data_IF_485871354633
#
_entry.id   IF_485871354633
#
_cell.length_a   1.000
_cell.length_b   1.000
_cell.length_c   1.000
_cell.angle_alpha   90.00
_cell.angle_beta   90.00
_cell.angle_gamma   90.00
#
_symmetry.space_group_name_H-M   'P 1'
#
loop_
_entity.id
_entity.type
_entity.pdbx_description
1 polymer ?
#
# COMPACT_ATOMS: atom_id res chain seq x y z
N UNK A 1 -16.05 16.84 23.84
CA UNK A 1 -14.67 16.10 24.43
C UNK A 1 -14.52 15.07 23.64
N UNK A 2 -13.40 14.44 23.28
CA UNK A 2 -12.84 13.27 22.42
C UNK A 2 -13.90 13.20 20.82
N UNK A 3 -14.25 14.54 20.13
CA UNK A 3 -14.62 14.37 18.91
C UNK A 3 -13.21 14.95 17.99
N UNK A 4 -13.34 14.57 16.62
CA UNK A 4 -12.12 15.66 15.47
C UNK A 4 -13.38 16.63 15.20
N UNK A 5 -12.35 17.05 14.43
CA UNK A 5 -13.09 18.16 12.78
C UNK A 5 -13.52 17.50 11.46
N UNK A 6 -13.10 17.78 10.62
CA UNK A 6 -13.27 17.20 9.44
C UNK A 6 -12.18 16.49 9.35
N UNK A 7 -10.65 15.99 9.89
CA UNK A 7 -10.13 15.04 9.62
C UNK A 7 -9.20 14.60 11.25
N UNK A 8 -8.94 13.45 10.73
CA UNK A 8 -8.35 12.83 12.36
C UNK A 8 -6.73 12.20 12.01
N UNK A 9 -6.16 12.13 12.78
CA UNK A 9 -4.70 11.32 12.86
C UNK A 9 -4.63 9.57 13.24
N UNK A 10 -4.68 8.88 12.06
CA UNK A 10 -4.02 7.63 12.63
C UNK A 10 -2.79 7.23 13.34
N UNK A 11 -2.59 6.98 14.44
CA UNK A 11 -0.84 6.66 14.92
C UNK A 11 -0.51 5.15 14.09
N UNK A 12 0.08 5.26 13.25
CA UNK A 12 1.08 3.48 12.59
C UNK A 12 1.89 3.33 13.06
N UNK A 13 2.46 4.11 14.10
CA UNK A 13 4.04 3.36 14.90
C UNK A 13 3.63 2.72 15.77
N UNK A 14 2.44 2.27 16.56
CA UNK A 14 2.12 1.22 16.96
C UNK A 14 2.88 -0.05 16.23
N UNK A 15 2.27 0.01 14.84
CA UNK A 15 2.20 -0.81 14.00
C UNK A 15 4.17 -1.23 13.41
N UNK A 16 4.92 -0.14 13.45
CA UNK A 16 6.13 -0.19 13.34
C UNK A 16 6.83 -0.63 14.77
N UNK A 17 6.46 -0.29 15.97
CA UNK A 17 6.97 -0.95 17.40
C UNK A 17 6.54 -2.09 17.07
N UNK A 18 5.76 -2.96 16.80
CA UNK A 18 5.03 -4.38 17.49
C UNK A 18 4.85 -5.59 15.90
N UNK A 19 5.25 -4.77 15.15
CA UNK A 19 5.37 -5.69 13.72
C UNK A 19 6.50 -5.35 12.67
N UNK A 20 7.08 -4.21 12.92
CA UNK A 20 8.40 -3.66 11.87
C UNK A 20 7.53 -2.99 10.96
N UNK A 21 6.49 -2.99 10.74
CA UNK A 21 5.45 -2.49 9.72
C UNK A 21 5.79 -0.67 9.53
N UNK A 22 6.04 0.02 8.82
CA UNK A 22 5.95 1.35 8.63
C UNK A 22 4.77 2.07 7.75
N UNK A 23 4.78 3.46 8.36
CA UNK A 23 3.98 4.09 7.34
C UNK A 23 3.40 3.66 5.97
N UNK A 24 5.16 3.88 5.64
CA UNK A 24 4.96 4.11 3.72
C UNK A 24 4.33 2.39 3.45
N UNK A 25 4.65 1.32 4.30
CA UNK A 25 4.53 -0.38 3.50
C UNK A 25 2.81 -0.18 4.11
N UNK A 26 1.72 0.71 4.80
CA UNK A 26 0.15 0.46 5.06
C UNK A 26 0.11 1.59 3.70
N UNK A 27 1.06 2.37 3.46
CA UNK A 27 0.03 3.34 2.48
C UNK A 27 0.46 2.83 0.87
N UNK A 28 1.33 1.90 0.76
CA UNK A 28 1.67 1.45 -0.68
C UNK A 28 0.45 -0.02 -0.40
N UNK A 29 0.41 -0.40 0.60
CA UNK A 29 -1.04 -1.71 0.94
C UNK A 29 -2.24 -0.93 0.62
N UNK A 30 -2.26 0.16 0.93
CA UNK A 30 -3.63 0.56 0.37
C UNK A 30 -3.94 0.59 -1.27
N UNK A 31 -2.99 0.74 -1.89
CA UNK A 31 -2.95 0.38 -3.21
C UNK A 31 -3.67 -0.40 -3.70
N UNK A 32 -3.42 -1.71 -2.89
CA UNK A 32 -3.90 -3.31 -3.38
C UNK A 32 -5.35 -3.14 -2.88
N UNK A 33 -6.13 -2.39 -2.07
CA UNK A 33 -7.01 -2.03 -1.95
C UNK A 33 -7.98 -1.10 -2.50
N UNK A 34 -7.36 -0.45 -3.79
CA UNK A 34 -8.10 0.23 -4.45
C UNK A 34 -8.01 1.67 -3.72
N UNK A 35 -7.03 2.10 -2.72
CA UNK A 35 -7.43 3.75 -1.90
C UNK A 35 -6.16 4.18 -2.61
N UNK A 36 -6.04 5.43 -2.93
CA UNK A 36 -4.73 6.43 -2.56
C UNK A 36 -4.73 6.60 -0.85
N UNK A 37 -3.64 6.61 -0.74
CA UNK A 37 -3.23 6.79 0.79
C UNK A 37 -3.42 8.29 1.20
N UNK A 38 -3.93 8.50 2.32
CA UNK A 38 -3.41 9.62 2.80
C UNK A 38 -2.53 10.49 3.36
N UNK A 39 -3.25 11.78 4.04
CA UNK A 39 -1.75 12.65 3.73
C UNK A 39 -0.48 11.91 5.25
N UNK A 40 0.65 11.43 4.46
CA UNK A 40 1.85 10.82 5.02
C UNK A 40 2.64 11.64 6.24
N UNK A 41 2.91 11.15 7.26
CA UNK A 41 4.00 11.45 7.93
C UNK A 41 3.91 13.16 8.18
N UNK A 42 2.97 13.89 8.23
CA UNK A 42 2.70 15.03 8.66
C UNK A 42 1.25 15.05 9.08
N UNK A 43 0.68 16.21 10.16
CA UNK A 43 2.22 17.05 10.60
C UNK A 43 2.87 16.17 11.72
N UNK A 44 2.74 15.04 11.79
CA UNK A 44 3.78 14.13 12.82
C UNK A 44 4.10 12.88 12.01
N UNK A 45 5.36 12.78 12.07
CA UNK A 45 6.21 11.68 11.15
C UNK A 45 5.91 10.53 11.66
N UNK A 46 5.80 9.44 10.45
CA UNK A 46 4.94 7.83 10.65
C UNK A 46 3.73 7.84 11.39
N UNK A 47 3.20 8.65 11.01
CA UNK A 47 1.47 8.70 11.07
C UNK A 47 0.64 9.23 9.70
N UNK A 48 -0.46 8.80 9.63
CA UNK A 48 -1.59 9.24 8.41
C UNK A 48 -2.41 10.18 8.46
N UNK A 49 -2.50 10.94 8.14
CA UNK A 49 -4.15 12.16 8.30
C UNK A 49 -4.99 11.92 7.59
N UNK A 50 -5.90 11.42 7.70
CA UNK A 50 -7.34 11.07 7.02
C UNK A 50 -8.11 12.30 6.94
N UNK A 51 -8.69 13.23 5.68
CA UNK A 51 -9.89 13.75 5.12
C UNK A 51 -10.67 13.09 4.73
N UNK A 52 -11.94 12.84 4.71
CA UNK A 52 -12.84 11.99 4.08
C UNK A 52 -13.79 12.77 3.08
N UNK A 53 -13.81 14.33 3.09
CA UNK A 53 -14.63 15.21 2.63
C UNK A 53 -16.32 14.76 3.09
N UNK A 54 -17.47 15.76 2.95
CA UNK A 54 -18.64 15.73 2.80
C UNK A 54 -19.35 14.60 1.74
N UNK A 55 -18.29 14.68 0.29
CA UNK A 55 -18.79 14.47 -1.01
C UNK A 55 -18.88 12.85 -0.74
N UNK A 56 -17.88 12.25 -0.04
CA UNK A 56 -17.85 10.69 -0.14
C UNK A 56 -19.11 9.80 0.56
N UNK A 57 -20.21 8.86 0.00
CA UNK A 57 -20.49 8.13 0.38
C UNK A 57 -20.25 7.20 1.47
N UNK A 58 -21.21 7.07 2.79
CA UNK A 58 -21.05 5.97 3.68
C UNK A 58 -20.08 4.60 3.36
N UNK A 59 -20.73 4.20 2.26
CA UNK A 59 -19.87 3.12 1.64
C UNK A 59 -18.58 2.69 1.58
N UNK A 60 -17.84 4.54 1.05
CA UNK A 60 -17.08 4.25 0.70
C UNK A 60 -15.69 4.59 1.98
N UNK A 61 -16.47 5.37 2.81
CA UNK A 61 -15.98 5.45 4.36
C UNK A 61 -15.62 3.79 4.69
N UNK A 62 -16.99 3.14 4.53
CA UNK A 62 -16.66 2.22 5.19
C UNK A 62 -15.86 0.80 4.66
N UNK A 63 -15.69 1.11 3.24
CA UNK A 63 -14.56 0.63 2.57
C UNK A 63 -13.17 0.56 2.75
N UNK A 64 -12.83 2.14 2.98
CA UNK A 64 -11.50 2.77 3.30
C UNK A 64 -11.25 1.82 5.04
N UNK A 65 -12.54 2.04 5.93
CA UNK A 65 -12.09 1.79 6.70
C UNK A 65 -12.27 0.19 7.48
N UNK A 66 -12.95 -0.66 6.62
CA UNK A 66 -12.39 -2.29 6.43
C UNK A 66 -11.19 -2.53 5.90
N UNK A 67 -10.41 -1.42 4.94
CA UNK A 67 -9.02 -1.74 4.16
C UNK A 67 -7.78 -1.79 5.78
N UNK A 68 -8.23 -0.72 6.39
CA UNK A 68 -7.33 -0.16 7.20
C UNK A 68 -7.39 -1.40 8.60
N UNK A 69 -8.84 -1.61 8.49
CA UNK A 69 -8.96 -2.67 9.75
C UNK A 69 -8.12 -4.25 9.45
N UNK A 70 -8.29 -4.74 7.48
CA UNK A 70 -7.69 -5.39 7.67
C UNK A 70 -5.80 -5.68 7.04
N UNK A 71 -5.67 -4.39 7.15
CA UNK A 71 -4.20 -3.50 6.83
C UNK A 71 -3.33 -4.44 8.30
N UNK A 72 -4.32 -3.80 9.86
CA UNK A 72 -4.04 -3.98 10.99
C UNK A 72 -3.69 -5.45 11.25
N UNK A 73 -4.81 -6.25 10.69
CA UNK A 73 -4.89 -7.51 11.33
C UNK A 73 -3.83 -8.46 10.50
N UNK A 74 -2.97 -7.65 8.78
CA UNK A 74 -1.93 -8.21 7.72
C UNK A 74 -0.43 -7.81 8.88
N UNK A 75 -0.76 -6.97 9.30
CA UNK A 75 0.63 -6.48 10.33
C UNK A 75 0.80 -7.25 11.64
N UNK A 76 -0.58 -7.91 12.70
CA UNK A 76 -0.74 -8.37 13.32
C UNK A 76 -0.15 -10.09 13.00
N UNK A 77 -0.42 -10.17 11.84
CA UNK A 77 0.25 -11.79 11.45
C UNK A 77 1.58 -11.42 11.28
N UNK A 78 2.00 -10.70 10.94
CA UNK A 78 3.73 -10.26 10.86
C UNK A 78 4.25 -10.21 12.30
N UNK A 79 3.66 -9.74 13.27
CA UNK A 79 3.94 -9.53 14.66
C UNK A 79 3.94 -11.20 15.19
N UNK A 80 2.62 -12.05 14.95
CA UNK A 80 2.54 -13.24 15.56
C UNK A 80 3.63 -14.11 14.56
N UNK A 81 4.56 -13.81 13.53
CA UNK A 81 5.25 -14.73 13.05
C UNK A 81 5.00 -15.37 11.89
N UNK A 82 3.97 -15.46 11.48
CA UNK A 82 2.97 -16.11 10.37
C UNK A 82 3.44 -15.77 9.51
N UNK A 83 3.68 -14.79 9.53
CA UNK A 83 4.90 -13.90 8.07
C UNK A 83 5.41 -13.56 8.26
N UNK A 84 6.67 -13.80 7.34
CA UNK A 84 8.15 -13.23 7.67
C UNK A 84 8.42 -11.76 7.43
N UNK A 85 8.49 -10.58 8.03
CA UNK A 85 9.00 -9.81 8.16
C UNK A 85 9.79 -9.28 6.77
N UNK A 86 10.51 -9.54 6.35
CA UNK A 86 11.10 -9.38 5.33
C UNK A 86 10.15 -9.46 3.73
N UNK A 87 9.38 -10.30 3.99
CA UNK A 87 8.18 -11.42 2.92
C UNK A 87 6.85 -11.19 3.24
N UNK A 88 5.95 -10.05 2.98
CA UNK A 88 4.77 -10.16 3.36
C UNK A 88 4.15 -9.04 2.52
N UNK A 89 2.72 -9.38 2.34
CA UNK A 89 1.78 -8.48 1.65
C UNK A 89 1.96 -6.93 1.80
N UNK A 90 2.62 -6.58 3.46
CA UNK A 90 2.31 -4.54 3.58
C UNK A 90 3.91 -4.73 2.78
N UNK A 91 4.96 -5.47 3.39
CA UNK A 91 6.76 -4.93 2.78
C UNK A 91 6.83 -5.06 1.05
N UNK A 92 5.74 -5.76 0.58
CA UNK A 92 6.05 -6.22 -1.09
C UNK A 92 5.03 -5.15 -1.98
N UNK A 93 3.75 -4.98 -1.06
CA UNK A 93 3.51 -3.66 -2.00
C UNK A 93 3.76 -2.42 -2.56
N UNK A 94 3.26 -2.37 -3.58
CA UNK A 94 1.78 -2.62 -4.61
C UNK A 94 2.21 -3.47 -5.20
N UNK A 95 1.49 -4.57 -5.49
CA UNK A 95 1.66 -5.53 -6.22
C UNK A 95 0.70 -5.32 -7.91
N UNK A 96 1.94 -5.44 -8.67
CA UNK A 96 1.50 -5.36 -10.39
C UNK A 96 0.66 -6.49 -10.77
N UNK A 97 0.00 -5.87 -12.40
CA UNK A 97 -0.70 -6.88 -12.61
C UNK A 97 1.06 -8.20 -13.16
N UNK A 98 1.51 -7.71 -13.68
CA UNK A 98 2.83 -8.50 -14.26
C UNK A 98 3.42 -9.69 -12.76
N UNK A 99 3.64 -8.97 -12.00
CA UNK A 99 3.89 -9.69 -10.53
C UNK A 99 2.78 -10.86 -10.09
N UNK A 100 1.70 -10.40 -10.35
CA UNK A 100 0.66 -11.24 -10.24
C UNK A 100 -0.15 -12.51 -11.15
N UNK A 101 0.31 -12.20 -12.35
CA UNK A 101 0.46 -13.07 -13.71
C UNK A 101 2.05 -13.90 -13.65
N UNK A 102 2.61 -13.52 -13.08
CA UNK A 102 4.13 -13.92 -13.26
C UNK A 102 3.57 -15.55 -13.00
N UNK A 103 4.63 -16.23 -14.00
CA UNK A 103 4.44 -18.47 -13.63
C UNK A 103 4.52 -18.49 -12.72
N UNK A 104 5.78 -18.13 -11.65
CA UNK A 104 6.34 -18.71 -10.49
C UNK A 104 5.73 -17.31 -9.03
N UNK A 105 5.32 -17.96 -8.24
CA UNK A 105 5.36 -17.39 -7.12
C UNK A 105 5.50 -17.61 -5.80
N UNK A 106 6.74 -17.20 -5.32
CA UNK A 106 7.47 -17.53 -4.15
C UNK A 106 6.96 -16.82 -2.94
N UNK A 107 6.51 -15.94 -2.46
CA UNK A 107 5.68 -15.60 -1.43
C UNK A 107 4.96 -16.45 -0.91
N UNK A 108 5.03 -16.00 0.39
CA UNK A 108 3.98 -16.80 1.85
C UNK A 108 2.79 -16.66 2.10
N UNK A 109 2.24 -15.65 1.09
CA UNK A 109 0.81 -15.66 0.77
C UNK A 109 0.60 -15.93 -0.70
N UNK A 110 -1.06 -15.37 -0.64
CA UNK A 110 -1.58 -15.56 -2.52
C UNK A 110 -1.74 -14.70 -3.23
N UNK A 111 -1.60 -14.77 -3.90
CA UNK A 111 -2.37 -13.61 -5.17
C UNK A 111 -3.12 -13.29 -5.19
N UNK A 112 -4.24 -13.72 -4.83
CA UNK A 112 -5.21 -13.12 -4.18
C UNK A 112 -5.49 -12.56 -2.85
N UNK A 113 -4.86 -12.73 -2.26
CA UNK A 113 -4.48 -11.90 -0.91
C UNK A 113 -3.23 -10.49 -1.54
N UNK A 114 -2.55 -10.88 -2.44
CA UNK A 114 -1.66 -10.22 -2.95
C UNK A 114 -3.01 -8.61 -3.73
N UNK A 115 -3.59 -9.12 -4.82
CA UNK A 115 -4.40 -8.48 -5.69
C UNK A 115 -5.66 -8.13 -5.50
N UNK A 116 -6.52 -9.18 -4.50
CA UNK A 116 -7.62 -8.54 -4.52
C UNK A 116 -8.37 -8.83 -2.37
N UNK A 117 -7.60 -8.48 -1.80
CA UNK A 117 -7.21 -8.48 -0.37
C UNK A 117 -8.28 -8.00 0.46
N UNK A 118 -9.83 -7.60 -0.02
CA UNK A 118 -10.98 -7.05 0.26
C UNK A 118 -11.95 -8.84 -0.16
N UNK A 119 -10.78 -9.40 -0.67
CA UNK A 119 -11.90 -10.63 -0.64
C UNK A 119 -13.23 -10.77 -1.68
N UNK A 120 -14.40 -9.85 -2.36
CA UNK A 120 -14.77 -9.53 -3.65
C UNK A 120 -14.03 -8.51 -4.47
N UNK A 121 -13.70 -10.08 -5.50
CA UNK A 121 -13.54 -9.26 -6.67
C UNK A 121 -14.80 -8.83 -7.88
N UNK A 122 -14.77 -8.11 -7.27
CA UNK A 122 -15.44 -6.77 -8.60
C UNK A 122 -14.44 -7.01 -9.23
N UNK A 123 -13.96 -7.83 -10.56
CA UNK A 123 -12.61 -7.88 -11.06
C UNK A 123 -13.24 -6.61 -12.09
N UNK A 124 -13.94 -5.97 -12.56
CA UNK A 124 -14.12 -5.08 -13.51
C UNK A 124 -13.71 -3.63 -12.91
N UNK A 125 -13.52 -3.45 -11.18
CA UNK A 125 -13.32 -2.52 -10.40
C UNK A 125 -11.85 -2.51 -10.07
N UNK A 126 -11.37 -3.39 -10.80
CA UNK A 126 -9.86 -3.49 -10.49
C UNK A 126 -8.84 -2.30 -11.00
N UNK A 127 -8.35 -1.35 -9.87
CA UNK A 127 -7.11 -1.12 -10.24
C UNK A 127 -5.85 -1.39 -10.03
N UNK A 128 -5.07 -1.58 -11.31
CA UNK A 128 -3.72 -2.01 -11.05
C UNK A 128 -2.64 -0.72 -10.84
N UNK A 129 -1.93 -1.28 -9.96
CA UNK A 129 -0.76 0.07 -9.38
C UNK A 129 0.54 -0.40 -11.26
N UNK A 130 0.94 0.63 -12.01
CA UNK A 130 1.67 0.56 -13.25
C UNK A 130 2.69 -0.14 -13.08
N UNK A 131 3.44 0.05 -11.95
CA UNK A 131 5.02 -0.06 -11.17
C UNK A 131 5.13 -0.66 -9.74
N UNK A 132 5.73 -1.27 -9.23
CA UNK A 132 5.87 -2.01 -7.99
C UNK A 132 6.47 -0.36 -7.06
N UNK A 133 7.04 -0.57 -5.79
CA UNK A 133 7.51 0.07 -5.39
C UNK A 133 8.45 1.09 -5.05
N UNK A 134 8.49 2.25 -5.49
CA UNK A 134 9.53 3.35 -6.00
C UNK A 134 10.88 2.93 -4.90
N UNK A 135 11.81 3.33 -5.32
CA UNK A 135 13.19 3.53 -4.72
C UNK A 135 13.28 4.95 -4.82
N UNK A 136 13.30 5.63 -3.74
CA UNK A 136 13.36 6.75 -3.86
C UNK A 136 15.00 7.17 -3.48
N UNK A 137 15.77 6.44 -2.67
CA UNK A 137 17.03 6.61 -2.74
C UNK A 137 17.72 6.43 -3.72
N UNK A 138 17.54 5.54 -4.65
CA UNK A 138 18.05 5.45 -5.50
C UNK A 138 17.79 6.68 -6.97
N UNK A 139 17.11 7.12 -6.75
CA UNK A 139 16.51 8.07 -7.57
C UNK A 139 17.29 9.51 -7.29
N UNK A 140 17.82 9.87 -6.19
CA UNK A 140 18.54 10.83 -5.74
C UNK A 140 19.68 10.77 -5.65
N UNK A 141 20.05 9.79 -5.93
CA UNK A 141 21.41 9.44 -6.18
C UNK A 141 21.84 9.50 -7.74
N UNK A 142 21.06 9.07 -8.60
CA UNK A 142 21.11 9.06 -9.65
C UNK A 142 19.57 10.35 -10.88
N UNK A 143 20.13 11.00 -10.30
CA UNK A 143 19.11 12.57 -10.69
C UNK A 143 19.28 12.72 -12.28
N UNK A 144 18.13 12.07 -12.92
CA UNK A 144 18.02 12.75 -14.36
C UNK A 144 16.30 12.86 -14.20
N UNK A 145 16.27 14.17 -14.64
CA UNK A 145 15.43 15.10 -14.42
C UNK A 145 14.54 15.37 -16.28
N UNK A 146 15.34 14.69 -16.71
CA UNK A 146 14.87 14.94 -18.48
C UNK A 146 14.69 13.55 -18.99
N UNK A 147 13.75 13.50 -20.24
CA UNK A 147 13.37 11.86 -20.76
C UNK A 147 15.03 11.56 -21.26
N UNK A 148 14.54 10.09 -21.14
CA UNK A 148 16.45 9.37 -21.11
C UNK A 148 15.55 9.07 -23.06
N UNK A 149 17.07 8.26 -23.39
CA UNK A 149 16.93 8.43 -24.84
C UNK A 149 15.96 7.11 -25.09
N UNK A 150 15.26 7.25 -26.00
CA UNK A 150 14.39 5.76 -26.77
C UNK A 150 15.06 4.74 -26.67
N UNK A 151 16.58 5.14 -26.77
CA UNK A 151 17.58 3.45 -26.78
C UNK A 151 17.21 2.75 -25.88
N UNK A 152 16.91 3.35 -24.88
CA UNK A 152 17.08 3.01 -22.94
C UNK A 152 15.75 2.13 -23.02
N UNK A 153 14.73 2.46 -23.74
CA UNK A 153 13.21 1.78 -23.68
C UNK A 153 13.52 0.53 -24.17
N UNK A 154 14.07 0.76 -25.69
CA UNK A 154 13.76 -0.79 -26.55
C UNK A 154 14.03 -1.84 -25.73
N UNK A 155 15.22 -2.03 -24.84
CA UNK A 155 14.97 -3.58 -24.11
C UNK A 155 14.22 -3.75 -22.91
N UNK A 156 13.40 -2.96 -22.79
CA UNK A 156 12.45 -3.20 -21.37
C UNK A 156 11.37 -3.67 -21.64
N UNK A 157 10.73 -3.87 -23.06
CA UNK A 157 9.04 -4.23 -23.50
C UNK A 157 9.66 -5.82 -24.07
N UNK A 158 10.93 -6.24 -24.32
CA UNK A 158 10.99 -8.16 -24.19
C UNK A 158 11.25 -8.27 -22.99
#
# INVERSE_FOLDING_TARGET
QGRVAHECILDTRVLKESAGISVDDVAKRLIDYGFHAPTMSFPVAGTLMVEPTESEPKRELDRFCEAMIAISAEAAKVARGEWPLADNPLVNAPHTAAEALAGQWTHPYSRLEAAYPAGDPDTAAKYWPPVSRIDNVAGDRNLVCSCPPLSDYLGAAE
#
